data_IF_259677980636
#
_entry.id   IF_259677980636
#
_cell.length_a   1.000
_cell.length_b   1.000
_cell.length_c   1.000
_cell.angle_alpha   90.00
_cell.angle_beta   90.00
_cell.angle_gamma   90.00
#
_symmetry.space_group_name_H-M   'P 1'
#
loop_
_entity.id
_entity.type
_entity.pdbx_description
1 polymer ?
#
# COMPACT_ATOMS: atom_id res chain seq x y z
N UNK A 1 14.26 -8.38 22.44
CA UNK A 1 14.30 -8.46 23.64
C UNK A 1 16.40 -7.76 23.99
N UNK A 2 16.39 -7.29 24.41
CA UNK A 2 17.78 -6.45 24.87
C UNK A 2 18.32 -6.73 25.84
N UNK A 3 19.80 -7.34 25.88
CA UNK A 3 20.70 -8.00 27.01
C UNK A 3 21.55 -7.06 27.18
N UNK A 4 20.87 -6.53 28.18
CA UNK A 4 22.02 -5.09 28.62
C UNK A 4 22.91 -6.08 29.55
N UNK A 5 24.00 -6.43 28.97
CA UNK A 5 25.28 -6.80 29.68
C UNK A 5 25.90 -5.77 30.67
N UNK A 6 25.72 -5.35 32.35
CA UNK A 6 25.81 -5.39 32.88
C UNK A 6 27.59 -5.23 33.51
N UNK A 7 28.65 -4.82 33.45
CA UNK A 7 30.26 -4.81 33.73
C UNK A 7 29.81 -4.74 35.23
N UNK A 8 29.75 -6.29 35.72
CA UNK A 8 29.34 -5.59 37.53
C UNK A 8 31.03 -4.89 37.74
N UNK A 9 32.23 -4.88 37.19
CA UNK A 9 33.55 -4.66 37.42
C UNK A 9 34.44 -3.40 36.67
N UNK A 10 33.59 -2.55 36.53
CA UNK A 10 34.24 -1.37 36.27
C UNK A 10 34.87 -0.65 37.19
N UNK A 11 36.20 -0.32 37.52
CA UNK A 11 36.51 0.70 38.90
C UNK A 11 37.18 1.35 37.91
N UNK A 12 37.04 2.99 38.22
CA UNK A 12 37.22 4.04 37.03
C UNK A 12 39.06 3.69 38.40
N UNK A 13 39.71 4.66 37.99
CA UNK A 13 41.37 4.22 37.54
C UNK A 13 41.44 6.28 38.57
N UNK A 14 40.97 6.54 39.34
CA UNK A 14 40.88 7.40 40.53
C UNK A 14 41.15 7.19 41.67
N UNK A 15 41.30 6.20 42.33
CA UNK A 15 41.43 5.77 43.04
C UNK A 15 43.33 5.26 43.64
N UNK A 16 44.34 5.89 43.82
CA UNK A 16 45.54 5.36 44.36
C UNK A 16 45.41 4.07 45.01
N UNK A 17 46.31 3.37 44.36
CA UNK A 17 46.11 1.74 45.00
C UNK A 17 46.88 2.42 46.65
N UNK A 18 46.63 2.22 47.59
CA UNK A 18 47.33 2.70 48.76
C UNK A 18 48.28 1.13 48.88
N UNK A 19 49.89 1.65 48.53
CA UNK A 19 50.59 0.52 49.18
C UNK A 19 51.02 0.47 50.71
N UNK A 20 50.19 -1.04 51.44
CA UNK A 20 50.61 -0.65 52.77
C UNK A 20 51.87 -0.95 52.99
N UNK A 21 52.75 0.01 53.56
CA UNK A 21 54.20 0.40 53.49
C UNK A 21 54.78 -0.30 55.17
N UNK A 22 53.99 -0.79 55.45
CA UNK A 22 54.06 -1.14 56.59
C UNK A 22 55.14 -2.46 56.84
N UNK A 23 56.23 -2.79 56.59
CA UNK A 23 57.54 -3.38 56.57
C UNK A 23 58.80 -2.24 57.43
N UNK A 24 58.37 -2.17 58.49
CA UNK A 24 59.78 -1.04 58.97
C UNK A 24 60.75 -2.21 59.02
N UNK A 25 61.98 -2.16 57.86
CA UNK A 25 63.32 -2.17 58.54
C UNK A 25 63.73 -1.85 59.46
N UNK A 26 63.70 -2.13 60.53
CA UNK A 26 64.35 -2.13 61.86
C UNK A 26 65.94 -1.58 62.05
N UNK A 27 66.04 -0.56 61.59
CA UNK A 27 67.41 0.00 61.80
C UNK A 27 67.65 0.26 63.38
N UNK A 28 68.66 -0.52 63.39
CA UNK A 28 69.29 -0.88 65.16
C UNK A 28 70.09 0.37 65.30
N UNK A 29 69.04 1.09 66.02
CA UNK A 29 69.95 2.66 67.19
C UNK A 29 70.29 1.52 67.60
N UNK A 30 72.08 2.40 67.23
CA UNK A 30 73.10 2.61 68.07
C UNK A 30 72.90 2.97 69.08
N UNK A 31 73.03 1.93 70.47
CA UNK A 31 72.80 1.86 71.50
C UNK A 31 73.93 2.10 71.79
N UNK A 32 74.44 4.02 72.51
CA UNK A 32 75.52 4.26 72.60
C UNK A 32 75.45 4.02 74.53
N UNK A 33 76.26 2.69 74.79
CA UNK A 33 76.51 2.13 75.88
C UNK A 33 77.91 2.78 76.66
N UNK A 34 77.69 4.04 77.57
CA UNK A 34 79.02 4.80 77.99
C UNK A 34 79.81 3.55 78.71
N UNK A 35 81.08 3.42 77.91
CA UNK A 35 82.14 3.06 78.92
C UNK A 35 82.51 3.78 79.88
N UNK A 36 82.01 2.73 81.02
CA UNK A 36 82.53 3.01 82.33
C UNK A 36 83.92 2.57 82.05
N UNK A 37 84.88 3.70 81.71
CA UNK A 37 86.45 3.20 81.87
C UNK A 37 86.85 3.54 83.66
N UNK A 38 87.14 2.08 83.70
CA UNK A 38 87.69 1.81 85.23
C UNK A 38 89.20 2.60 85.20
N UNK A 39 89.57 3.30 86.02
CA UNK A 39 90.67 3.82 86.00
C UNK A 39 92.01 3.04 86.49
N UNK A 40 93.04 2.74 86.07
CA UNK A 40 93.97 1.89 86.14
C UNK A 40 94.33 0.97 85.21
N UNK A 41 95.20 1.23 83.91
CA UNK A 41 95.43 0.03 82.79
C UNK A 41 96.62 0.17 82.99
N UNK A 42 96.92 -0.95 82.36
CA UNK A 42 98.39 -1.37 82.36
C UNK A 42 98.61 -1.12 80.52
N UNK A 43 99.52 -0.45 80.01
CA UNK A 43 100.20 -0.16 78.76
C UNK A 43 99.51 -1.04 77.75
N UNK A 44 100.10 -2.34 78.58
CA UNK A 44 99.93 -3.45 77.28
C UNK A 44 98.34 -3.38 76.69
N UNK A 45 97.34 -3.05 77.60
CA UNK A 45 95.76 -3.68 77.15
C UNK A 45 95.21 -2.30 76.18
N UNK A 46 95.70 -1.20 76.22
CA UNK A 46 95.60 0.02 75.14
C UNK A 46 95.72 -0.38 73.20
N UNK A 47 97.30 -1.11 73.52
CA UNK A 47 97.57 -1.93 72.67
C UNK A 47 96.31 -2.53 71.68
N UNK A 48 96.35 -3.04 72.40
CA UNK A 48 95.35 -4.42 71.85
C UNK A 48 93.93 -4.34 71.86
N UNK A 49 93.62 -2.49 72.46
CA UNK A 49 91.99 -2.21 72.21
C UNK A 49 92.12 -1.26 70.82
N UNK A 50 93.04 -1.03 70.74
CA UNK A 50 93.39 -0.17 69.47
C UNK A 50 93.33 -1.36 67.69
N UNK A 51 93.90 -2.75 68.56
CA UNK A 51 94.31 -3.19 66.89
C UNK A 51 92.70 -4.10 66.92
N UNK A 52 91.95 -4.12 67.97
CA UNK A 52 90.10 -4.75 67.76
C UNK A 52 89.21 -3.78 67.10
N UNK A 53 89.57 -2.77 67.76
CA UNK A 53 89.21 -1.37 66.73
C UNK A 53 89.50 -1.32 65.29
N UNK A 54 90.43 -1.23 64.98
CA UNK A 54 91.15 -1.57 63.68
C UNK A 54 89.68 -2.64 62.61
N UNK A 55 90.25 -4.23 63.49
CA UNK A 55 89.02 -5.10 62.97
C UNK A 55 87.85 -5.17 63.03
N UNK A 56 87.54 -4.65 63.97
CA UNK A 56 86.03 -3.60 63.80
C UNK A 56 85.55 -2.81 62.68
N UNK A 57 86.26 -2.12 62.55
CA UNK A 57 85.96 -0.93 61.28
C UNK A 57 86.06 -1.64 59.89
N UNK A 58 87.38 -2.36 60.22
CA UNK A 58 87.22 -3.22 58.96
C UNK A 58 86.24 -4.30 58.24
N UNK A 59 85.74 -5.58 59.61
CA UNK A 59 84.64 -6.20 59.64
C UNK A 59 83.11 -5.55 59.13
N UNK A 60 83.23 -3.96 59.90
CA UNK A 60 81.62 -3.23 58.67
C UNK A 60 81.83 -3.01 57.92
N UNK A 61 83.47 -1.97 57.50
CA UNK A 61 83.03 -1.66 56.46
C UNK A 61 82.98 -3.11 55.21
N UNK A 62 83.50 -4.38 55.32
CA UNK A 62 83.23 -5.13 54.17
C UNK A 62 82.00 -5.70 54.57
N UNK A 63 81.32 -5.84 55.75
CA UNK A 63 79.98 -6.03 55.83
C UNK A 63 78.86 -4.53 54.91
N UNK A 64 79.34 -3.91 54.99
CA UNK A 64 78.54 -2.18 54.09
C UNK A 64 78.85 -2.86 52.56
N UNK A 65 80.10 -3.21 52.60
CA UNK A 65 80.56 -3.45 50.84
C UNK A 65 79.93 -4.85 50.20
N UNK A 66 79.42 -5.67 51.05
CA UNK A 66 78.59 -6.89 50.92
C UNK A 66 77.01 -6.83 50.99
N UNK A 67 77.00 -5.40 51.77
CA UNK A 67 75.38 -5.42 51.78
C UNK A 67 75.02 -4.45 50.78
N UNK A 68 75.81 -3.53 50.20
CA UNK A 68 75.51 -2.46 49.11
C UNK A 68 75.62 -3.22 47.90
N UNK A 69 76.30 -4.36 47.71
CA UNK A 69 76.38 -5.36 46.57
C UNK A 69 75.20 -6.09 46.35
N UNK A 70 74.93 -6.52 47.50
CA UNK A 70 73.47 -7.51 47.24
C UNK A 70 72.36 -6.74 47.39
N UNK A 71 72.20 -5.40 47.50
CA UNK A 71 71.19 -4.08 47.00
C UNK A 71 71.01 -4.02 46.11
N UNK A 72 72.67 -3.82 45.33
CA UNK A 72 72.55 -3.48 43.80
C UNK A 72 72.26 -4.46 43.21
N UNK A 73 72.68 -5.94 43.22
CA UNK A 73 72.03 -6.91 42.32
C UNK A 73 70.34 -7.43 42.58
N UNK A 74 70.28 -7.14 43.79
CA UNK A 74 68.93 -6.95 43.72
C UNK A 74 67.69 -6.05 43.09
N UNK A 75 68.51 -4.80 43.01
CA UNK A 75 67.72 -3.65 42.51
C UNK A 75 68.35 -3.80 41.04
N UNK A 76 69.08 -4.43 40.49
CA UNK A 76 68.98 -4.67 38.91
C UNK A 76 68.35 -5.98 38.51
N UNK A 77 68.00 -6.91 39.42
CA UNK A 77 67.03 -7.96 39.06
C UNK A 77 65.72 -7.49 39.17
N UNK A 78 65.19 -6.81 40.39
CA UNK A 78 64.09 -6.12 40.30
C UNK A 78 63.97 -5.08 38.98
N UNK A 79 64.49 -4.10 38.54
CA UNK A 79 65.07 -3.73 37.10
C UNK A 79 64.47 -4.36 36.16
N UNK A 80 65.02 -5.39 35.96
CA UNK A 80 64.70 -6.43 34.65
C UNK A 80 63.76 -6.85 35.30
N UNK A 81 62.66 -7.72 35.85
CA UNK A 81 61.74 -7.79 36.11
C UNK A 81 60.51 -6.97 35.86
N UNK A 82 60.63 -5.83 36.17
CA UNK A 82 59.94 -4.58 35.92
C UNK A 82 59.53 -4.79 34.61
N UNK A 83 60.68 -4.04 34.07
CA UNK A 83 61.08 -4.15 32.43
C UNK A 83 59.99 -5.15 31.69
N UNK A 84 60.43 -6.55 31.96
CA UNK A 84 59.92 -7.59 31.30
C UNK A 84 58.76 -7.69 31.47
N UNK A 85 57.67 -7.43 32.62
CA UNK A 85 56.87 -7.19 33.21
C UNK A 85 55.95 -6.49 32.34
N UNK A 86 56.84 -5.68 32.40
CA UNK A 86 56.13 -4.21 31.25
C UNK A 86 56.09 -4.06 30.01
N UNK A 87 56.77 -4.94 29.19
CA UNK A 87 57.13 -5.40 27.86
C UNK A 87 55.62 -6.81 27.71
N UNK A 88 55.71 -7.70 28.36
CA UNK A 88 54.51 -8.22 28.75
C UNK A 88 53.43 -7.63 28.79
N UNK A 89 52.99 -6.80 29.65
CA UNK A 89 51.60 -6.14 29.77
C UNK A 89 51.34 -5.21 28.27
N UNK A 90 52.57 -4.26 27.93
CA UNK A 90 52.34 -3.79 26.64
C UNK A 90 52.07 -4.64 25.33
N UNK A 91 52.73 -6.28 25.17
CA UNK A 91 52.19 -7.00 24.20
C UNK A 91 50.89 -7.92 24.52
N UNK A 92 50.52 -8.21 25.56
CA UNK A 92 48.43 -8.03 26.10
C UNK A 92 47.70 -6.96 25.44
N UNK A 93 48.29 -5.88 25.61
CA UNK A 93 47.68 -5.40 25.40
C UNK A 93 46.93 -4.62 23.41
N UNK A 94 48.19 -4.96 23.22
CA UNK A 94 48.32 -4.65 21.68
C UNK A 94 47.32 -5.89 21.09
N UNK A 95 47.67 -6.93 21.16
CA UNK A 95 46.99 -8.24 21.49
C UNK A 95 45.52 -8.07 21.18
N UNK A 96 45.22 -7.60 22.58
CA UNK A 96 43.55 -7.34 23.06
C UNK A 96 43.45 -6.11 21.92
N UNK A 97 43.44 -5.24 22.19
CA UNK A 97 43.36 -4.12 20.66
C UNK A 97 43.23 -4.57 18.96
N UNK A 98 43.97 -5.51 18.97
CA UNK A 98 43.70 -5.96 17.54
C UNK A 98 42.59 -7.01 17.65
N UNK A 99 42.42 -7.75 18.16
CA UNK A 99 41.24 -8.85 18.90
C UNK A 99 40.04 -8.05 18.63
N UNK A 100 39.62 -6.82 19.76
CA UNK A 100 38.97 -6.01 19.98
C UNK A 100 38.57 -4.81 18.32
N UNK A 101 39.36 -4.77 17.49
CA UNK A 101 39.06 -3.74 16.38
C UNK A 101 38.66 -5.29 15.10
N UNK A 102 39.44 -6.44 15.11
CA UNK A 102 38.62 -7.13 14.33
C UNK A 102 37.51 -7.52 14.79
N UNK A 103 37.38 -8.16 16.17
CA UNK A 103 35.26 -8.17 16.81
C UNK A 103 35.10 -7.22 16.31
N UNK A 104 35.14 -5.61 16.44
CA UNK A 104 34.57 -4.44 15.95
C UNK A 104 34.06 -4.86 14.34
N UNK A 105 35.14 -4.78 13.77
CA UNK A 105 34.71 -5.02 12.35
C UNK A 105 33.72 -5.74 11.64
N UNK A 106 33.85 -6.95 12.38
CA UNK A 106 33.11 -8.13 12.23
C UNK A 106 31.76 -7.69 12.79
N UNK A 107 32.01 -7.12 13.87
CA UNK A 107 30.50 -6.49 14.08
C UNK A 107 29.32 -5.76 13.44
N UNK A 108 30.21 -4.50 13.01
CA UNK A 108 29.82 -3.52 12.16
C UNK A 108 29.11 -4.54 10.66
N UNK A 109 30.07 -4.93 9.79
CA UNK A 109 30.17 -5.80 8.90
C UNK A 109 28.24 -6.75 9.12
N UNK A 110 28.45 -7.33 9.96
CA UNK A 110 27.37 -8.71 10.40
C UNK A 110 26.17 -7.31 10.72
N UNK A 111 26.37 -6.70 11.34
CA UNK A 111 25.24 -5.41 11.37
C UNK A 111 24.45 -4.65 10.08
N UNK A 112 25.53 -4.28 9.52
CA UNK A 112 25.18 -3.90 7.97
C UNK A 112 24.62 -4.59 7.20
N UNK A 113 25.00 -5.96 7.43
CA UNK A 113 24.30 -6.62 5.97
C UNK A 113 22.67 -7.08 6.27
N UNK A 114 22.77 -7.68 7.77
CA UNK A 114 21.48 -7.48 8.42
C UNK A 114 20.38 -6.59 8.61
N UNK A 115 21.20 -5.35 8.56
CA UNK A 115 20.21 -3.94 8.27
C UNK A 115 20.10 -3.68 7.24
N UNK A 116 20.44 -4.32 6.08
CA UNK A 116 20.42 -3.88 4.84
C UNK A 116 19.37 -4.83 4.43
N UNK A 117 19.68 -6.26 4.80
CA UNK A 117 18.76 -7.43 4.32
C UNK A 117 17.49 -7.65 4.94
N UNK A 118 17.31 -6.98 6.29
CA UNK A 118 15.92 -6.67 6.62
C UNK A 118 15.03 -5.56 6.12
N UNK A 119 16.30 -4.00 6.03
CA UNK A 119 15.54 -3.43 5.64
C UNK A 119 15.20 -3.58 3.27
N UNK A 120 15.87 -4.42 2.92
CA UNK A 120 15.48 -4.13 1.22
C UNK A 120 14.20 -5.66 1.36
N UNK A 121 13.91 -6.71 2.38
CA UNK A 121 13.19 -7.12 2.64
C UNK A 121 11.63 -6.62 2.50
N UNK A 122 12.03 -5.86 3.62
CA UNK A 122 10.78 -4.73 3.85
C UNK A 122 10.24 -3.64 3.12
N UNK A 123 10.92 -3.23 2.50
CA UNK A 123 10.84 -2.30 1.33
C UNK A 123 10.10 -3.30 0.20
N UNK A 124 10.44 -4.24 -0.10
CA UNK A 124 9.97 -5.42 -1.02
C UNK A 124 8.44 -5.59 -0.54
N UNK A 125 8.31 -5.38 0.68
CA UNK A 125 7.56 -6.00 0.90
C UNK A 125 6.16 -5.03 0.84
N UNK A 126 6.53 -3.68 1.44
CA UNK A 126 5.89 -1.92 1.42
C UNK A 126 5.38 -1.95 0.20
N UNK A 127 6.17 -2.46 -1.01
CA UNK A 127 6.60 -1.78 -2.16
C UNK A 127 5.19 -2.84 -3.06
N UNK A 128 5.09 -4.13 -3.08
CA UNK A 128 4.20 -4.77 -2.97
C UNK A 128 2.79 -5.03 -2.47
N UNK A 129 2.96 -4.22 -1.55
CA UNK A 129 1.31 -4.08 -0.71
C UNK A 129 0.85 -2.78 -1.22
N UNK A 130 1.82 -2.34 -1.91
CA UNK A 130 1.32 -0.57 -2.37
C UNK A 130 1.03 -0.79 -3.88
N UNK A 131 1.77 -1.76 -4.33
CA UNK A 131 0.86 -1.95 -5.79
C UNK A 131 -0.20 -2.89 -5.66
N UNK A 132 0.31 -3.69 -4.67
CA UNK A 132 -1.43 -4.50 -4.83
C UNK A 132 -2.59 -3.80 -4.62
N UNK A 133 -2.65 -2.35 -3.86
CA UNK A 133 -3.50 -1.65 -3.03
C UNK A 133 -3.96 -0.69 -4.44
N UNK A 134 -3.00 -0.50 -5.26
CA UNK A 134 -2.69 -0.22 -6.56
C UNK A 134 -3.56 -0.31 -7.66
N UNK A 135 -3.43 -1.17 -7.84
CA UNK A 135 -3.88 -2.29 -8.71
C UNK A 135 -5.23 -3.01 -8.59
N UNK A 136 -5.77 -3.03 -7.35
CA UNK A 136 -7.63 -3.06 -6.83
C UNK A 136 -8.14 -1.80 -7.22
N UNK A 137 -7.47 -0.94 -6.69
CA UNK A 137 -8.09 0.57 -6.75
C UNK A 137 -8.49 0.92 -8.26
N UNK A 138 -7.57 0.18 -9.44
CA UNK A 138 -7.43 0.38 -10.61
C UNK A 138 -8.87 -0.29 -11.27
N UNK A 139 -8.78 -1.75 -10.62
CA UNK A 139 -9.65 -3.04 -11.23
C UNK A 139 -10.82 -2.60 -10.69
N UNK A 140 -10.87 -1.84 -9.28
CA UNK A 140 -12.23 -1.22 -8.66
C UNK A 140 -13.33 -0.05 -9.49
N UNK A 141 -11.84 0.80 -10.21
CA UNK A 141 -12.04 2.27 -11.11
C UNK A 141 -12.87 1.70 -12.28
N UNK A 142 -12.47 0.67 -12.63
CA UNK A 142 -12.34 0.60 -14.42
C UNK A 142 -14.06 -0.68 -14.40
N UNK A 143 -13.57 -1.63 -13.11
CA UNK A 143 -15.66 -2.21 -13.16
C UNK A 143 -16.66 -1.12 -12.37
N UNK A 144 -16.50 0.03 -11.85
CA UNK A 144 -17.33 0.85 -11.92
C UNK A 144 -17.38 1.59 -13.18
N UNK A 145 -16.52 2.22 -14.27
CA UNK A 145 -16.60 2.79 -15.52
C UNK A 145 -17.26 2.24 -16.45
N UNK A 146 -17.22 0.47 -16.20
CA UNK A 146 -17.67 -0.06 -17.14
C UNK A 146 -19.53 -0.24 -16.27
N UNK A 147 -19.78 -0.21 -15.36
CA UNK A 147 -21.29 -0.23 -14.70
C UNK A 147 -21.93 1.36 -15.55
N UNK A 148 -21.47 2.34 -14.94
CA UNK A 148 -21.68 3.85 -15.08
C UNK A 148 -21.59 3.82 -16.74
N UNK A 149 -20.96 3.30 -17.43
CA UNK A 149 -21.55 3.24 -19.18
C UNK A 149 -22.67 2.47 -19.46
N UNK A 150 -23.17 1.29 -18.89
CA UNK A 150 -24.39 0.65 -19.24
C UNK A 150 -25.19 1.17 -18.39
N UNK A 151 -25.28 1.61 -17.28
CA UNK A 151 -26.31 2.83 -16.99
C UNK A 151 -26.43 3.97 -17.56
N UNK A 152 -25.65 4.63 -18.43
CA UNK A 152 -25.75 5.49 -19.37
C UNK A 152 -26.87 5.01 -20.48
N UNK A 153 -25.91 3.76 -21.32
CA UNK A 153 -27.02 3.59 -22.25
C UNK A 153 -27.95 2.86 -22.13
N UNK A 154 -28.73 2.31 -21.13
CA UNK A 154 -30.07 1.87 -20.07
C UNK A 154 -30.91 3.29 -20.17
N UNK A 155 -29.94 4.20 -19.16
CA UNK A 155 -31.14 5.55 -19.59
C UNK A 155 -30.99 6.62 -21.19
N UNK A 156 -30.42 6.06 -21.63
CA UNK A 156 -30.43 6.73 -23.54
C UNK A 156 -31.49 5.91 -24.27
N UNK A 157 -31.24 4.63 -24.20
CA UNK A 157 -32.01 4.13 -25.31
C UNK A 157 -33.69 4.61 -24.93
N UNK A 158 -34.62 4.32 -23.53
CA UNK A 158 -35.78 4.98 -23.72
C UNK A 158 -35.95 6.42 -24.50
N UNK A 159 -35.05 7.14 -24.15
CA UNK A 159 -34.94 8.68 -24.34
C UNK A 159 -34.93 8.46 -26.06
N UNK A 160 -34.01 8.04 -26.29
CA UNK A 160 -33.65 7.99 -27.75
C UNK A 160 -35.00 7.68 -28.77
N UNK A 161 -35.65 6.21 -28.27
CA UNK A 161 -36.89 5.81 -28.92
C UNK A 161 -38.24 7.21 -28.80
N UNK A 162 -38.31 7.33 -27.56
CA UNK A 162 -39.01 8.65 -27.64
C UNK A 162 -38.89 9.82 -28.68
N UNK A 163 -37.84 10.16 -28.64
CA UNK A 163 -37.16 11.40 -29.52
C UNK A 163 -37.58 10.80 -31.35
N UNK A 164 -37.13 9.42 -31.33
CA UNK A 164 -37.54 9.35 -32.40
C UNK A 164 -38.41 8.97 -33.09
N UNK A 165 -39.96 8.74 -32.18
CA UNK A 165 -41.11 8.15 -32.36
C UNK A 165 -41.86 10.19 -32.62
N UNK A 166 -41.38 10.89 -31.61
CA UNK A 166 -41.72 12.19 -31.53
C UNK A 166 -41.40 12.58 -32.92
N UNK A 167 -40.16 13.01 -33.65
CA UNK A 167 -39.49 13.25 -34.69
C UNK A 167 -40.39 12.55 -36.07
N UNK A 168 -40.85 11.27 -35.73
CA UNK A 168 -41.51 10.63 -36.83
C UNK A 168 -42.73 11.32 -37.10
N UNK A 169 -43.56 11.15 -35.48
CA UNK A 169 -45.03 11.78 -35.96
C UNK A 169 -44.62 13.63 -36.53
N UNK A 170 -44.06 14.07 -36.22
CA UNK A 170 -44.06 15.51 -36.47
C UNK A 170 -43.70 15.03 -37.68
N UNK A 171 -42.71 14.22 -38.51
CA UNK A 171 -42.68 14.39 -39.98
C UNK A 171 -43.79 13.84 -40.72
N UNK A 172 -44.53 12.68 -40.55
CA UNK A 172 -45.65 12.24 -40.76
C UNK A 172 -46.86 13.64 -41.07
N UNK A 173 -47.16 14.15 -39.97
CA UNK A 173 -47.82 15.39 -39.62
C UNK A 173 -47.75 16.23 -40.51
N UNK A 174 -46.57 16.63 -40.54
CA UNK A 174 -46.48 17.39 -41.98
C UNK A 174 -46.64 16.94 -43.35
N UNK A 175 -45.97 15.99 -43.87
CA UNK A 175 -45.90 15.25 -44.87
C UNK A 175 -47.86 15.13 -45.19
N UNK A 176 -48.50 14.37 -44.06
CA UNK A 176 -49.72 14.05 -44.60
C UNK A 176 -50.74 15.40 -45.13
N UNK A 177 -50.04 16.76 -44.51
CA UNK A 177 -50.64 18.25 -44.62
C UNK A 177 -50.22 18.32 -46.18
N UNK A 178 -49.11 18.32 -46.57
CA UNK A 178 -48.86 18.20 -48.18
C UNK A 178 -49.31 17.82 -48.90
N UNK A 179 -49.55 16.56 -48.66
CA UNK A 179 -49.76 15.17 -49.73
C UNK A 179 -50.93 14.61 -49.42
N UNK A 180 -52.34 15.16 -49.03
CA UNK A 180 -53.32 13.84 -48.09
C UNK A 180 -53.88 12.62 -48.85
N UNK A 181 -53.02 12.34 -50.56
CA UNK A 181 -53.75 11.29 -51.48
C UNK A 181 -52.76 10.08 -50.30
N UNK A 182 -51.63 10.00 -49.40
CA UNK A 182 -51.14 9.59 -48.86
C UNK A 182 -52.20 8.33 -47.69
N UNK A 183 -53.18 9.66 -47.46
CA UNK A 183 -54.28 8.86 -46.56
C UNK A 183 -55.28 8.36 -46.95
N UNK A 184 -55.26 8.51 -48.56
CA UNK A 184 -56.17 7.56 -48.87
C UNK A 184 -55.42 6.23 -48.95
N UNK A 185 -54.27 6.37 -49.55
CA UNK A 185 -53.08 4.88 -50.09
C UNK A 185 -52.90 4.69 -48.46
N UNK A 186 -53.09 4.47 -47.62
CA UNK A 186 -53.06 4.42 -45.84
C UNK A 186 -54.36 3.27 -45.57
N UNK A 187 -55.12 4.14 -45.49
CA UNK A 187 -56.70 3.55 -45.25
C UNK A 187 -56.80 2.43 -47.16
N UNK A 188 -56.11 2.52 -47.83
CA UNK A 188 -56.28 1.64 -48.97
C UNK A 188 -56.04 0.46 -48.62
N UNK A 189 -53.95 0.77 -47.81
CA UNK A 189 -53.62 -0.48 -47.60
C UNK A 189 -53.99 -1.28 -46.23
N UNK A 190 -54.71 -0.82 -45.43
CA UNK A 190 -55.27 -1.23 -44.08
C UNK A 190 -56.44 -1.77 -44.36
N UNK A 191 -57.43 -1.88 -45.53
CA UNK A 191 -58.20 -2.04 -45.75
C UNK A 191 -58.03 -3.66 -46.46
N UNK A 192 -56.94 -3.47 -47.51
CA UNK A 192 -56.62 -4.74 -48.29
C UNK A 192 -55.74 -6.01 -47.44
N UNK A 193 -55.12 -5.39 -46.26
CA UNK A 193 -54.81 -6.34 -45.15
C UNK A 193 -55.99 -7.38 -45.04
N UNK A 194 -57.23 -7.16 -44.56
CA UNK A 194 -58.18 -7.81 -44.40
C UNK A 194 -58.89 -7.99 -45.10
N UNK A 195 -59.53 -9.76 -45.38
CA UNK A 195 -60.61 -9.92 -46.37
C UNK A 195 -61.64 -9.90 -45.08
N UNK A 196 -62.49 -9.18 -44.42
CA UNK A 196 -63.84 -9.13 -43.93
C UNK A 196 -65.30 -8.88 -44.61
N UNK A 197 -65.77 -9.98 -44.29
CA UNK A 197 -67.13 -10.02 -44.88
C UNK A 197 -68.10 -8.84 -44.33
N UNK A 198 -69.45 -8.45 -45.38
CA UNK A 198 -70.25 -7.77 -44.59
C UNK A 198 -70.43 -5.91 -44.56
N UNK A 199 -70.95 -5.10 -43.55
CA UNK A 199 -70.69 -4.19 -43.47
C UNK A 199 -69.21 -3.88 -42.73
N UNK A 200 -68.33 -3.13 -43.50
CA UNK A 200 -67.35 -1.81 -42.91
C UNK A 200 -67.41 -0.70 -42.81
N UNK A 201 -67.31 0.03 -41.64
CA UNK A 201 -67.50 1.13 -41.15
C UNK A 201 -66.28 1.66 -40.75
N UNK A 202 -65.83 2.66 -42.12
CA UNK A 202 -64.60 3.55 -41.67
C UNK A 202 -65.03 5.09 -41.02
N UNK A 203 -64.37 5.07 -39.59
CA UNK A 203 -64.69 6.08 -38.99
C UNK A 203 -63.46 7.15 -39.36
N UNK A 204 -63.75 8.19 -39.55
CA UNK A 204 -62.48 9.46 -40.22
C UNK A 204 -63.28 11.13 -39.46
N UNK A 205 -61.54 11.21 -39.44
CA UNK A 205 -61.88 12.78 -38.92
C UNK A 205 -62.84 13.73 -39.67
N UNK A 206 -63.66 14.64 -38.63
CA UNK A 206 -65.01 15.66 -39.93
C UNK A 206 -63.84 16.21 -40.96
N UNK A 207 -62.98 16.51 -40.37
CA UNK A 207 -62.50 17.57 -41.35
C UNK A 207 -61.84 16.68 -43.11
N UNK A 208 -61.75 15.54 -42.72
CA UNK A 208 -61.22 14.29 -43.76
C UNK A 208 -62.41 14.03 -44.46
N UNK A 209 -63.40 13.84 -44.14
CA UNK A 209 -64.50 13.04 -44.55
C UNK A 209 -64.65 13.14 -45.65
N UNK A 210 -65.06 14.46 -46.04
CA UNK A 210 -65.25 15.08 -48.07
C UNK A 210 -64.24 14.33 -48.39
N UNK A 211 -63.24 14.35 -48.56
CA UNK A 211 -61.80 14.26 -49.12
C UNK A 211 -61.61 12.68 -49.79
N UNK A 212 -61.79 11.99 -47.98
CA UNK A 212 -62.03 10.45 -48.34
C UNK A 212 -63.36 9.71 -49.42
N UNK A 213 -64.67 10.62 -48.49
CA UNK A 213 -65.73 10.17 -49.49
C UNK A 213 -65.75 10.36 -50.99
N UNK A 214 -64.92 11.18 -51.27
CA UNK A 214 -64.90 11.33 -53.07
C UNK A 214 -63.98 10.22 -53.41
N UNK A 215 -63.59 9.43 -52.73
CA UNK A 215 -62.56 8.25 -52.68
C UNK A 215 -63.14 7.00 -52.69
N UNK A 216 -64.71 6.97 -52.13
CA UNK A 216 -65.13 5.85 -51.76
C UNK A 216 -64.93 4.86 -53.04
N UNK A 217 -65.44 5.15 -53.97
CA UNK A 217 -65.45 4.16 -55.10
C UNK A 217 -64.17 3.34 -55.46
N UNK A 218 -62.82 4.29 -55.60
CA UNK A 218 -61.16 3.71 -55.23
C UNK A 218 -60.72 2.74 -54.29
N UNK A 219 -61.67 3.02 -52.67
CA UNK A 219 -61.28 2.61 -51.73
C UNK A 219 -62.16 1.37 -51.81
N UNK A 220 -63.44 0.98 -52.27
CA UNK A 220 -64.48 0.32 -52.82
C UNK A 220 -63.98 -1.08 -53.60
N UNK A 221 -63.06 -0.67 -54.62
CA UNK A 221 -62.29 -1.63 -55.38
C UNK A 221 -61.21 -2.66 -54.60
N UNK A 222 -60.72 -2.44 -53.92
CA UNK A 222 -59.61 -3.23 -52.72
C UNK A 222 -60.32 -4.34 -51.89
N UNK A 223 -62.07 -4.07 -51.66
CA UNK A 223 -62.63 -4.78 -50.46
C UNK A 223 -63.40 -5.77 -51.69
N UNK A 224 -63.25 -6.54 -50.82
CA UNK A 224 -64.43 -7.81 -51.43
C UNK A 224 -65.51 -7.71 -51.84
N UNK A 225 -65.84 -8.12 -53.18
CA UNK A 225 -67.71 -8.31 -53.40
C UNK A 225 -68.57 -8.48 -52.50
N UNK A 226 -68.46 -9.01 -51.29
CA UNK A 226 -68.99 -9.75 -50.46
C UNK A 226 -69.57 -8.51 -49.01
N UNK A 227 -68.26 -7.66 -49.58
CA UNK A 227 -68.53 -6.37 -48.08
C UNK A 227 -68.82 -4.92 -48.72
N UNK A 228 -69.70 -4.51 -47.54
CA UNK A 228 -70.23 -2.91 -48.21
C UNK A 228 -69.17 -1.92 -47.61
N UNK A 229 -68.72 -0.89 -48.06
CA UNK A 229 -68.10 0.38 -47.46
C UNK A 229 -68.86 1.50 -47.04
N UNK A 230 -69.02 1.51 -45.49
CA UNK A 230 -69.75 3.16 -45.52
C UNK A 230 -68.59 3.46 -44.00
N UNK A 231 -68.84 5.27 -44.90
CA UNK A 231 -67.66 6.15 -44.48
C UNK A 231 -68.64 6.94 -43.57
N UNK A 232 -68.06 6.53 -42.05
CA UNK A 232 -68.94 7.76 -41.12
C UNK A 232 -67.84 8.77 -40.31
N UNK A 233 -68.26 9.96 -40.51
CA UNK A 233 -67.61 10.68 -39.33
C UNK A 233 -67.13 10.89 -38.13
N UNK A 234 -66.28 10.63 -37.60
CA UNK A 234 -66.07 10.36 -35.86
C UNK A 234 -65.46 11.27 -34.72
N UNK A 235 -65.78 12.50 -34.46
CA UNK A 235 -65.26 13.58 -33.82
C UNK A 235 -64.18 13.31 -32.42
N UNK A 236 -63.97 11.62 -32.97
CA UNK A 236 -62.94 11.11 -31.46
C UNK A 236 -61.45 10.73 -32.13
N UNK A 237 -61.99 10.33 -33.63
CA UNK A 237 -60.83 10.67 -34.46
C UNK A 237 -60.20 11.91 -35.08
N UNK A 238 -59.11 12.44 -34.01
CA UNK A 238 -58.89 13.76 -33.85
C UNK A 238 -57.16 13.94 -35.05
N UNK A 239 -56.90 13.06 -35.02
CA UNK A 239 -55.35 12.49 -35.99
C UNK A 239 -55.58 12.30 -37.63
N UNK A 240 -55.09 12.44 -38.02
CA UNK A 240 -55.27 11.88 -39.93
C UNK A 240 -55.23 10.67 -40.02
N UNK A 241 -55.85 9.64 -39.47
CA UNK A 241 -56.10 8.40 -39.31
C UNK A 241 -57.38 7.92 -39.63
N UNK A 242 -57.80 6.66 -39.33
CA UNK A 242 -59.42 5.85 -39.44
C UNK A 242 -58.93 4.62 -38.37
N UNK A 243 -60.18 4.58 -38.27
CA UNK A 243 -61.14 3.40 -37.44
C UNK A 243 -61.86 2.83 -38.28
N UNK A 244 -61.43 1.21 -38.58
CA UNK A 244 -61.75 0.18 -39.10
C UNK A 244 -63.09 -0.47 -38.14
N UNK A 245 -64.77 -0.36 -38.01
CA UNK A 245 -65.33 -1.22 -36.99
C UNK A 245 -65.95 -2.08 -38.12
N UNK A 246 -65.96 -3.37 -38.08
CA UNK A 246 -67.05 -4.11 -38.60
C UNK A 246 -67.19 -5.40 -37.62
N UNK A 247 -68.24 -6.65 -38.03
CA UNK A 247 -68.71 -7.45 -37.08
C UNK A 247 -67.89 -8.39 -36.62
N UNK A 248 -66.93 -8.85 -36.91
CA UNK A 248 -65.26 -9.35 -36.34
C UNK A 248 -64.85 -8.34 -35.48
N UNK A 249 -64.70 -7.32 -35.04
CA UNK A 249 -64.19 -6.18 -34.65
C UNK A 249 -63.78 -4.77 -34.62
N UNK A 250 -62.79 -3.94 -34.33
CA UNK A 250 -62.63 -3.01 -34.32
C UNK A 250 -61.28 -3.28 -34.65
N UNK A 251 -60.54 -2.08 -35.74
CA UNK A 251 -59.18 -1.79 -35.66
C UNK A 251 -58.98 -0.67 -35.98
N UNK A 252 -58.22 -0.21 -34.93
CA UNK A 252 -57.65 1.48 -34.68
C UNK A 252 -56.60 1.26 -35.51
N UNK A 253 -56.44 2.14 -37.07
CA UNK A 253 -55.41 2.76 -37.68
C UNK A 253 -55.16 4.27 -37.37
N UNK A 254 -55.68 4.78 -36.40
CA UNK A 254 -54.59 6.20 -36.58
C UNK A 254 -53.20 5.96 -35.81
N UNK A 255 -52.34 7.26 -36.63
CA UNK A 255 -51.52 7.38 -36.84
C UNK A 255 -50.46 7.21 -35.74
N UNK A 256 -51.53 8.22 -34.35
CA UNK A 256 -50.97 8.06 -32.96
C UNK A 256 -50.69 6.53 -32.48
N UNK A 257 -51.73 6.16 -32.61
CA UNK A 257 -52.04 4.51 -32.21
C UNK A 257 -50.68 3.58 -32.66
N UNK A 258 -50.27 3.78 -33.84
CA UNK A 258 -49.65 2.91 -34.55
C UNK A 258 -47.95 3.33 -34.11
N UNK A 259 -47.80 4.66 -33.97
CA UNK A 259 -46.23 4.94 -33.68
C UNK A 259 -45.96 4.46 -32.05
N UNK A 260 -47.33 4.51 -31.31
CA UNK A 260 -47.07 4.02 -29.74
C UNK A 260 -47.13 2.87 -29.57
N UNK A 261 -47.92 1.70 -30.18
CA UNK A 261 -47.40 0.43 -30.46
C UNK A 261 -45.84 0.38 -30.69
N UNK A 262 -45.56 0.68 -32.34
CA UNK A 262 -44.02 1.12 -32.14
C UNK A 262 -43.02 1.12 -31.01
N UNK A 263 -43.42 2.10 -30.44
CA UNK A 263 -42.77 3.41 -29.46
C UNK A 263 -42.62 1.87 -27.95
N UNK A 264 -43.65 0.99 -27.81
CA UNK A 264 -43.61 -0.02 -26.74
C UNK A 264 -42.94 -0.82 -27.44
N UNK A 265 -43.31 -1.85 -28.40
CA UNK A 265 -42.32 -2.55 -28.89
C UNK A 265 -40.83 -1.98 -28.85
N UNK A 266 -40.02 -1.25 -29.48
CA UNK A 266 -38.92 -0.68 -29.33
C UNK A 266 -38.36 -0.34 -28.12
N UNK A 267 -39.01 -0.18 -27.27
CA UNK A 267 -38.76 -0.09 -25.47
C UNK A 267 -38.80 -1.28 -24.99
N UNK A 268 -40.12 -2.15 -25.30
CA UNK A 268 -39.80 -3.65 -25.08
C UNK A 268 -38.19 -4.43 -25.24
N UNK A 269 -38.25 -3.91 -26.63
CA UNK A 269 -36.80 -4.73 -27.25
C UNK A 269 -35.60 -4.55 -26.56
N UNK A 270 -35.21 -2.82 -26.23
CA UNK A 270 -34.71 -2.55 -25.37
C UNK A 270 -34.57 -3.02 -23.81
N UNK A 271 -35.77 -3.07 -23.41
CA UNK A 271 -35.46 -3.72 -22.08
C UNK A 271 -35.63 -5.10 -22.13
N UNK A 272 -35.74 -6.20 -23.19
CA UNK A 272 -35.61 -7.67 -23.50
C UNK A 272 -34.07 -7.76 -23.61
N UNK A 273 -33.49 -6.73 -24.18
CA UNK A 273 -31.56 -6.46 -24.54
C UNK A 273 -30.81 -6.31 -23.33
N UNK A 274 -31.26 -6.11 -22.23
CA UNK A 274 -30.65 -5.50 -21.07
C UNK A 274 -30.91 -6.82 -20.16
N UNK A 275 -32.29 -7.09 -20.32
CA UNK A 275 -31.84 -8.72 -19.54
C UNK A 275 -31.37 -9.83 -19.72
N UNK A 276 -30.78 -10.06 -21.67
CA UNK A 276 -29.84 -10.55 -21.77
C UNK A 276 -28.22 -10.60 -21.63
N UNK A 277 -27.82 -9.05 -21.67
CA UNK A 277 -26.57 -8.58 -21.44
C UNK A 277 -26.56 -8.99 -19.74
N UNK A 278 -27.02 -8.77 -18.71
CA UNK A 278 -27.28 -8.79 -17.42
C UNK A 278 -26.59 -10.22 -17.32
N UNK A 279 -27.62 -11.47 -17.95
CA UNK A 279 -27.35 -12.56 -17.57
C UNK A 279 -25.86 -12.89 -18.34
N UNK A 280 -25.12 -11.97 -19.17
CA UNK A 280 -24.02 -12.61 -19.75
C UNK A 280 -23.00 -12.49 -18.98
N UNK A 281 -23.08 -10.96 -17.68
CA UNK A 281 -21.88 -10.33 -16.90
C UNK A 281 -22.16 -11.39 -15.83
N UNK A 282 -23.31 -11.94 -15.31
CA UNK A 282 -23.22 -12.52 -13.69
C UNK A 282 -22.72 -14.39 -14.47
N UNK A 283 -22.55 -14.70 -15.45
CA UNK A 283 -22.00 -15.96 -15.94
C UNK A 283 -20.65 -16.17 -16.47
#
# INVERSE_FOLDING_TARGET
>A
MSNLIKSSHYKPMNEPAALDLARHYHVPVEEQSEEEVPKGVDPAVAVTLAEAERMKDEMLKDSQEFAERQLREASEEAERMLAEAKEQIDAWWEERRLQDNDLSEALKSEGYRQGYEEGAAKAEQEMRELLDKATHEAQELLQQAYRAKEELIQEAEPFLVELSCAIAEKVIERQLTVEPELMVELIRKNLSRKREKGVISLCVAPEHFEFIYAAREELGLVIDSQAELQILPDATVQDRGCVIRSSFGSVDARIDTQLEEIKKELVRIALEDEERRNQDEDA
#
